data_IF_650716168697
#
_entry.id   IF_650716168697
#
_cell.length_a   1.000
_cell.length_b   1.000
_cell.length_c   1.000
_cell.angle_alpha   90.00
_cell.angle_beta   90.00
_cell.angle_gamma   90.00
#
_symmetry.space_group_name_H-M   'P 1'
#
loop_
_entity.id
_entity.type
_entity.pdbx_description
1 polymer ?
#
# COMPACT_ATOMS: atom_id res chain seq x y z
N UNK A 1 12.58 13.59 -6.18
CA UNK A 1 11.79 12.46 -7.03
C UNK A 1 11.81 11.06 -6.94
N UNK A 2 13.39 10.80 -7.11
CA UNK A 2 13.80 9.28 -6.66
C UNK A 2 13.80 9.26 -5.07
N UNK A 3 13.45 10.65 -4.09
CA UNK A 3 13.23 10.42 -2.90
C UNK A 3 11.92 10.39 -2.47
N UNK A 4 10.89 10.65 -3.09
CA UNK A 4 9.51 10.88 -3.09
C UNK A 4 9.11 9.17 -3.82
N UNK A 5 9.56 8.54 -4.23
CA UNK A 5 9.80 7.21 -4.87
C UNK A 5 10.12 6.16 -3.86
N UNK A 6 11.08 6.63 -2.74
CA UNK A 6 11.45 5.73 -2.01
C UNK A 6 10.64 6.02 -0.87
N UNK A 7 10.61 7.17 -0.38
CA UNK A 7 9.35 7.28 0.42
C UNK A 7 8.30 6.48 0.56
N UNK A 8 7.48 6.69 -0.88
CA UNK A 8 6.09 6.35 -1.24
C UNK A 8 6.42 4.25 -1.06
N UNK A 9 7.38 4.35 -1.62
CA UNK A 9 7.55 2.39 -1.45
C UNK A 9 7.87 2.28 0.06
N UNK A 10 8.40 3.08 0.70
CA UNK A 10 8.69 2.51 2.59
C UNK A 10 7.00 2.92 3.07
N UNK A 11 6.25 3.65 2.71
CA UNK A 11 4.92 3.90 2.92
C UNK A 11 4.06 2.76 2.85
N UNK A 12 4.30 2.25 1.52
CA UNK A 12 3.35 1.03 0.80
C UNK A 12 4.35 -0.48 1.84
N UNK A 13 5.16 -0.26 1.93
CA UNK A 13 5.87 -1.32 2.79
C UNK A 13 5.76 -1.76 4.15
N UNK A 14 5.36 -0.85 5.07
CA UNK A 14 4.97 -0.44 6.12
C UNK A 14 3.01 -0.72 6.03
N UNK A 15 2.74 -0.77 5.19
CA UNK A 15 1.15 -1.22 4.93
C UNK A 15 1.34 -2.71 4.43
N UNK A 16 1.96 -2.91 3.75
CA UNK A 16 1.68 -4.78 3.53
C UNK A 16 2.49 -5.58 5.09
N UNK A 17 3.50 -4.91 5.74
CA UNK A 17 3.84 -5.58 7.55
C UNK A 17 2.58 -5.64 7.54
N UNK A 18 1.66 -4.54 8.05
CA UNK A 18 0.78 -4.35 8.87
C UNK A 18 -0.66 -5.50 8.78
N UNK A 19 -0.71 -5.62 7.22
CA UNK A 19 -1.38 -6.83 6.60
C UNK A 19 -1.22 -8.27 7.36
N UNK A 20 -0.02 -8.49 6.83
CA UNK A 20 0.97 -9.85 7.31
C UNK A 20 0.63 -10.06 8.80
N UNK A 21 0.97 -9.09 9.38
CA UNK A 21 0.87 -8.88 10.86
C UNK A 21 -0.54 -10.00 11.26
N UNK A 22 -1.59 -9.20 10.45
CA UNK A 22 -3.00 -9.30 11.25
C UNK A 22 -3.21 -10.31 10.35
N UNK A 23 -2.93 -11.23 9.31
CA UNK A 23 -3.04 -12.65 8.84
C UNK A 23 -2.79 -14.08 9.74
N UNK A 24 -1.47 -13.12 10.63
CA UNK A 24 -0.75 -14.32 11.24
C UNK A 24 -1.41 -14.34 12.82
N UNK A 25 -2.11 -13.30 12.75
CA UNK A 25 -2.72 -13.12 13.99
C UNK A 25 -3.99 -14.09 14.24
N UNK A 26 -4.54 -14.68 12.82
CA UNK A 26 -6.05 -15.36 12.59
C UNK A 26 -5.42 -16.72 12.66
N UNK A 27 -4.04 -16.96 12.43
CA UNK A 27 -3.51 -18.68 12.18
C UNK A 27 -3.49 -19.25 13.11
N UNK A 28 -2.94 -18.17 14.52
CA UNK A 28 -2.82 -18.60 16.03
C UNK A 28 -4.04 -18.59 16.92
N UNK A 29 -5.50 -18.44 16.33
CA UNK A 29 -6.90 -18.65 17.42
C UNK A 29 -7.72 -19.49 17.31
N UNK A 30 -7.77 -20.09 18.18
CA UNK A 30 -8.74 -21.03 18.53
C UNK A 30 -10.14 -20.64 18.01
N UNK A 31 -10.85 -21.56 18.14
CA UNK A 31 -11.89 -21.89 16.95
C UNK A 31 -13.28 -20.70 17.97
N UNK A 32 -13.24 -20.58 18.86
CA UNK A 32 -14.61 -19.95 19.40
C UNK A 32 -14.15 -18.71 19.40
N UNK A 33 -13.45 -17.78 18.50
CA UNK A 33 -13.23 -16.53 18.69
C UNK A 33 -13.41 -15.82 17.14
N UNK A 34 -13.08 -16.74 16.03
CA UNK A 34 -12.72 -17.24 14.50
C UNK A 34 -14.03 -15.75 13.92
N UNK A 35 -15.18 -15.28 14.34
CA UNK A 35 -16.18 -14.58 13.73
C UNK A 35 -15.40 -12.89 14.30
N UNK A 36 -15.23 -12.78 15.27
CA UNK A 36 -15.09 -11.27 15.52
C UNK A 36 -13.46 -10.94 15.06
N UNK A 37 -12.97 -12.31 15.10
CA UNK A 37 -11.19 -11.77 14.42
C UNK A 37 -11.47 -11.89 12.57
N UNK A 38 -12.03 -12.40 12.43
CA UNK A 38 -12.39 -12.45 10.49
C UNK A 38 -12.87 -11.10 10.20
N UNK A 39 -14.05 -10.58 11.22
CA UNK A 39 -14.49 -9.06 11.02
C UNK A 39 -13.78 -7.74 11.47
N UNK A 40 -12.50 -8.31 12.43
CA UNK A 40 -11.34 -7.50 12.38
C UNK A 40 -10.58 -7.09 11.59
N UNK A 41 -10.13 -8.63 10.83
CA UNK A 41 -9.71 -8.47 9.45
C UNK A 41 -9.74 -8.29 8.34
N UNK A 42 -11.10 -8.60 7.87
CA UNK A 42 -12.05 -7.95 6.57
C UNK A 42 -12.04 -6.36 6.71
N UNK A 43 -12.16 -5.58 7.69
CA UNK A 43 -11.73 -4.16 8.14
C UNK A 43 -10.40 -3.39 8.13
N UNK A 44 -8.90 -4.13 8.40
CA UNK A 44 -8.04 -4.30 8.18
C UNK A 44 -7.48 -4.19 6.89
N UNK A 45 -8.01 -5.22 6.47
CA UNK A 45 -7.40 -5.47 5.18
C UNK A 45 -8.27 -4.68 4.04
N UNK A 46 -9.30 -4.24 4.37
CA UNK A 46 -9.93 -3.33 3.08
C UNK A 46 -9.46 -2.02 3.38
N UNK A 47 -8.83 -1.42 4.99
CA UNK A 47 -8.46 -0.19 4.67
C UNK A 47 -7.08 0.07 4.07
N UNK A 48 -6.67 -1.37 4.37
CA UNK A 48 -5.01 -1.38 3.96
C UNK A 48 -4.87 -1.43 2.19
N UNK A 49 -5.93 -2.29 1.45
CA UNK A 49 -5.87 -2.07 0.35
C UNK A 49 -6.81 -1.06 -0.17
N UNK A 50 -6.77 -0.04 0.26
CA UNK A 50 -7.31 1.63 0.36
C UNK A 50 -6.60 2.60 0.17
N UNK A 51 -5.60 2.22 1.23
CA UNK A 51 -4.24 2.65 0.99
C UNK A 51 -2.88 2.44 0.23
N UNK A 52 -2.86 1.02 -0.21
CA UNK A 52 -2.06 0.62 -1.52
C UNK A 52 -2.52 1.53 -2.45
N UNK A 53 -3.82 1.58 -2.98
CA UNK A 53 -4.14 2.17 -4.16
C UNK A 53 -4.03 3.34 -4.23
N UNK A 54 -4.40 4.08 -3.19
CA UNK A 54 -4.22 5.95 -3.14
C UNK A 54 -2.27 5.79 -3.75
N UNK A 55 -1.75 5.26 -3.33
CA UNK A 55 0.08 5.37 -2.77
C UNK A 55 0.06 4.82 -4.57
N UNK A 56 -0.20 3.54 -5.09
CA UNK A 56 0.18 3.41 -6.46
C UNK A 56 -0.44 4.09 -7.28
N UNK A 57 -1.46 5.10 -6.78
CA UNK A 57 -2.10 6.43 -8.04
C UNK A 57 -1.18 7.65 -7.30
N UNK A 58 -0.58 7.90 -6.48
CA UNK A 58 0.90 9.15 -6.54
C UNK A 58 1.84 8.44 -6.94
N UNK A 59 2.35 7.31 -7.29
CA UNK A 59 3.49 6.34 -7.88
C UNK A 59 3.03 6.82 -9.28
N UNK A 60 1.91 6.65 -9.95
CA UNK A 60 1.40 7.15 -11.35
C UNK A 60 2.01 8.74 -12.00
N UNK A 61 1.22 9.22 -10.81
CA UNK A 61 1.26 10.80 -11.03
C UNK A 61 2.44 11.51 -11.13
N UNK A 62 3.32 10.71 -10.52
CA UNK A 62 5.33 11.20 -10.32
C UNK A 62 5.66 10.48 -11.59
N UNK A 63 5.54 8.90 -11.96
CA UNK A 63 6.06 8.26 -12.97
C UNK A 63 5.74 9.28 -13.86
N UNK A 64 4.22 10.57 -14.60
CA UNK A 64 3.65 10.84 -15.61
C UNK A 64 4.39 12.30 -15.43
N UNK A 65 4.42 12.98 -14.11
CA UNK A 65 5.32 13.98 -14.22
C UNK A 65 7.54 13.87 -14.73
N UNK A 66 7.81 12.72 -14.69
CA UNK A 66 8.82 12.43 -15.05
C UNK A 66 8.51 12.28 -16.51
N UNK A 67 8.02 11.39 -17.29
CA UNK A 67 7.87 11.39 -18.79
C UNK A 67 7.48 12.59 -19.30
N UNK A 68 6.63 13.69 -19.02
CA UNK A 68 6.41 14.95 -19.44
C UNK A 68 7.92 15.60 -19.62
N UNK A 69 8.48 15.45 -18.25
CA UNK A 69 9.64 16.22 -18.13
C UNK A 69 10.66 15.67 -18.90
N UNK A 70 11.26 14.88 -19.68
CA UNK A 70 12.00 13.96 -20.44
C UNK A 70 11.68 14.55 -22.03
N UNK A 71 10.21 14.36 -22.12
CA UNK A 71 10.01 14.26 -23.41
C UNK A 71 10.13 15.79 -23.92
N UNK A 72 10.13 17.30 -23.02
CA UNK A 72 9.96 18.67 -23.05
C UNK A 72 11.76 18.85 -23.12
N UNK A 73 12.77 17.90 -22.67
CA UNK A 73 14.11 17.77 -23.08
C UNK A 73 14.73 17.68 -24.29
N UNK A 74 14.03 16.41 -25.16
CA UNK A 74 14.02 16.06 -26.19
C UNK A 74 13.56 17.01 -27.11
N UNK A 75 13.01 17.89 -27.37
CA UNK A 75 12.15 19.14 -27.98
C UNK A 75 13.01 20.44 -27.82
N UNK A 76 13.80 20.47 -26.89
CA UNK A 76 14.47 22.13 -26.26
C UNK A 76 16.03 21.75 -27.07
#
# INVERSE_FOLDING_TARGET
MIEDINLKNAEVSAILTMVLDEIQGIYNLEEENWHHELVRLKSTLFTSLYMMDERVQDINGIARLIMKKEVQKEKS
#
